data_IF_593629974348
#
_entry.id   IF_593629974348
#
_cell.length_a   1.000
_cell.length_b   1.000
_cell.length_c   1.000
_cell.angle_alpha   90.00
_cell.angle_beta   90.00
_cell.angle_gamma   90.00
#
_symmetry.space_group_name_H-M   'P 1'
#
loop_
_entity.id
_entity.type
_entity.pdbx_description
1 polymer ?
#
# COMPACT_ATOMS: atom_id res chain seq x y z
N UNK A 1 11.61 -5.86 5.66
CA UNK A 1 10.48 -6.85 6.54
C UNK A 1 8.87 -6.83 6.00
N UNK A 2 7.87 -7.89 6.59
CA UNK A 2 6.58 -7.88 5.87
C UNK A 2 5.49 -7.37 6.66
N UNK A 3 4.96 -6.34 6.19
CA UNK A 3 3.69 -5.52 6.87
C UNK A 3 2.56 -6.15 6.84
N UNK A 4 1.52 -5.60 7.33
CA UNK A 4 -0.01 -6.67 7.66
C UNK A 4 -0.93 -5.85 6.11
N UNK A 5 -1.80 -7.26 5.66
CA UNK A 5 -2.39 -6.84 4.49
C UNK A 5 -4.03 -7.12 4.79
N UNK A 6 -5.26 -7.14 4.57
CA UNK A 6 -6.14 -7.84 4.52
C UNK A 6 -6.32 -9.51 3.68
N UNK A 7 -6.86 -10.21 3.75
CA UNK A 7 -6.52 -11.62 3.59
C UNK A 7 -6.97 -11.25 1.79
N UNK A 8 -5.79 -12.30 1.19
CA UNK A 8 -6.00 -11.70 -0.51
C UNK A 8 -5.66 -10.57 -0.73
N UNK A 9 -5.61 -9.48 0.00
CA UNK A 9 -5.77 -8.17 -0.13
C UNK A 9 -6.88 -7.80 -0.85
N UNK A 10 -7.83 -8.42 -0.31
CA UNK A 10 -9.62 -8.26 -0.62
C UNK A 10 -10.19 -7.22 0.09
N UNK A 11 -10.07 -6.54 0.92
CA UNK A 11 -10.35 -5.55 1.64
C UNK A 11 -9.73 -4.26 1.16
N UNK A 12 -10.39 -2.97 1.25
CA UNK A 12 -9.73 -1.88 1.36
C UNK A 12 -9.79 -1.40 3.27
N UNK A 13 -10.36 -1.94 4.25
CA UNK A 13 -9.75 -1.50 5.23
C UNK A 13 -8.60 -2.98 5.78
N UNK A 14 -8.19 -2.20 6.63
CA UNK A 14 -6.87 -2.75 7.45
C UNK A 14 -7.22 -3.43 8.49
N UNK A 15 -7.71 -4.33 8.08
CA UNK A 15 -8.08 -5.62 9.00
C UNK A 15 -7.35 -7.04 8.87
N UNK A 16 -7.39 -7.60 9.39
CA UNK A 16 -6.99 -9.57 8.92
C UNK A 16 -7.03 -10.22 10.12
N UNK A 17 -7.41 -11.48 10.40
CA UNK A 17 -7.53 -12.37 11.08
C UNK A 17 -6.30 -12.92 11.92
N UNK A 18 -4.98 -12.80 10.74
CA UNK A 18 -3.78 -12.96 11.32
C UNK A 18 -3.04 -12.27 11.82
N UNK A 19 -3.23 -11.02 12.22
CA UNK A 19 -2.32 -9.82 12.24
C UNK A 19 -3.88 -8.81 12.59
N UNK A 20 -4.46 -9.28 13.15
CA UNK A 20 -5.69 -8.14 13.92
C UNK A 20 -5.72 -6.64 13.19
N UNK A 21 -6.30 -5.70 13.20
CA UNK A 21 -6.63 -4.29 12.93
C UNK A 21 -5.54 -3.76 13.22
N UNK A 22 -4.81 -3.05 11.85
CA UNK A 22 -3.79 -1.79 11.64
C UNK A 22 -4.36 -0.54 11.57
N UNK A 23 -4.70 0.19 12.99
CA UNK A 23 -4.79 0.94 13.39
C UNK A 23 -4.16 3.00 12.71
N UNK A 24 -5.05 3.26 12.39
CA UNK A 24 -4.59 4.97 12.01
C UNK A 24 -3.96 5.22 12.69
N UNK A 25 -2.32 5.62 12.21
CA UNK A 25 -1.71 6.39 13.31
C UNK A 25 -2.16 7.85 13.30
N UNK A 26 -3.38 8.27 12.67
CA UNK A 26 -3.60 10.05 13.24
C UNK A 26 -5.13 9.56 14.15
N UNK A 27 -5.60 8.45 14.33
CA UNK A 27 -6.72 8.27 15.05
C UNK A 27 -6.79 6.45 15.19
N UNK A 28 -6.30 5.83 16.73
CA UNK A 28 -6.44 4.69 16.40
C UNK A 28 -7.72 3.75 17.06
N UNK A 29 -9.47 4.77 16.55
CA UNK A 29 -10.40 4.34 16.34
C UNK A 29 -10.47 4.11 15.04
N UNK A 30 -10.21 4.28 13.90
CA UNK A 30 -10.19 4.66 12.54
C UNK A 30 -9.52 3.23 12.09
N UNK A 31 -9.63 3.03 10.66
CA UNK A 31 -8.97 1.96 9.76
C UNK A 31 -7.44 2.89 9.21
N UNK A 32 -6.46 2.35 9.13
CA UNK A 32 -5.62 3.10 7.86
C UNK A 32 -5.85 2.49 6.51
N UNK A 33 -6.93 1.96 6.57
CA UNK A 33 -7.37 1.36 4.71
C UNK A 33 -6.49 0.23 4.13
N UNK A 34 -6.68 -0.23 2.92
CA UNK A 34 -6.05 -1.19 2.64
C UNK A 34 -6.11 -1.21 1.15
N UNK A 35 -5.23 -2.60 0.30
CA UNK A 35 -4.81 -3.54 0.60
C UNK A 35 -3.81 -3.56 1.46
N UNK A 36 -2.72 -2.05 1.40
CA UNK A 36 -1.69 -2.07 1.74
C UNK A 36 -1.48 -0.96 3.16
N UNK A 37 -2.10 -1.92 4.15
CA UNK A 37 -2.49 -1.44 5.53
C UNK A 37 -1.14 -1.14 6.27
N UNK A 38 -0.62 -1.96 6.45
CA UNK A 38 0.92 -2.10 7.50
C UNK A 38 2.06 -1.26 6.99
N UNK A 39 1.90 -1.02 5.60
CA UNK A 39 2.65 -0.55 4.87
C UNK A 39 2.46 1.02 4.88
N UNK A 40 1.33 1.37 5.30
CA UNK A 40 0.63 3.11 4.85
C UNK A 40 1.21 3.20 6.79
N UNK A 41 0.81 2.49 7.51
CA UNK A 41 1.48 2.71 8.85
C UNK A 41 2.35 2.93 9.23
N UNK A 42 3.68 1.50 8.86
CA UNK A 42 4.70 1.41 9.07
C UNK A 42 5.77 2.83 8.49
N UNK A 43 5.37 3.61 7.11
CA UNK A 43 5.83 4.99 6.74
C UNK A 43 5.20 5.89 7.50
N UNK A 44 4.24 6.25 8.00
CA UNK A 44 3.16 7.27 8.14
C UNK A 44 4.22 7.38 9.97
N UNK A 45 3.90 6.48 10.52
CA UNK A 45 4.73 6.71 11.83
C UNK A 45 6.40 6.60 11.87
N UNK A 46 7.48 6.48 10.58
CA UNK A 46 8.70 6.97 10.45
C UNK A 46 9.35 5.65 10.84
N UNK A 47 8.96 4.03 10.78
CA UNK A 47 9.96 2.82 10.96
C UNK A 47 10.60 2.50 9.64
N UNK A 48 9.60 2.96 8.26
CA UNK A 48 10.83 2.94 7.23
C UNK A 48 10.58 4.50 6.27
N UNK A 49 11.00 4.78 5.41
CA UNK A 49 10.91 5.91 4.94
C UNK A 49 9.87 6.11 3.58
N UNK A 50 9.94 4.44 2.81
CA UNK A 50 9.58 4.26 1.83
C UNK A 50 8.88 2.45 2.14
N UNK A 51 7.64 2.32 1.75
CA UNK A 51 7.32 1.27 1.42
C UNK A 51 6.24 0.55 0.48
N UNK A 52 6.47 -0.64 -0.05
CA UNK A 52 5.90 -1.52 -0.73
C UNK A 52 4.28 -1.71 -0.74
N UNK A 53 3.62 -1.86 -2.18
CA UNK A 53 2.15 -1.98 -1.88
C UNK A 53 1.67 -2.25 -3.84
N UNK A 54 0.17 -2.79 -3.37
CA UNK A 54 -0.04 -3.26 -4.82
C UNK A 54 -1.82 -2.13 -4.75
N UNK A 55 -2.12 -2.04 -5.95
CA UNK A 55 -2.89 -1.16 -6.17
C UNK A 55 -3.76 -1.85 -7.92
N UNK A 56 -4.73 -2.62 -7.08
CA UNK A 56 -5.86 -3.09 -7.89
C UNK A 56 -6.78 -1.86 -8.28
N UNK A 57 -7.88 -2.37 -6.93
CA UNK A 57 -8.94 -1.08 -6.31
C UNK A 57 -8.80 0.14 -5.76
N UNK A 58 -7.41 0.72 -5.65
CA UNK A 58 -6.96 1.65 -4.53
C UNK A 58 -6.12 1.40 -3.55
N UNK A 59 -5.61 0.15 -3.95
CA UNK A 59 -4.69 -0.87 -2.84
C UNK A 59 -3.66 -0.10 -2.05
N UNK A 60 -2.79 0.96 -3.06
CA UNK A 60 -2.19 1.93 -2.87
C UNK A 60 -2.24 3.75 -2.30
N UNK A 61 -3.80 4.25 -3.05
CA UNK A 61 -4.04 5.05 -3.23
C UNK A 61 -4.84 5.70 -1.80
N UNK A 62 -5.85 4.49 -1.38
CA UNK A 62 -6.79 4.59 -0.37
C UNK A 62 -5.87 4.58 0.78
N UNK A 63 -4.86 3.73 1.19
CA UNK A 63 -4.23 4.04 2.61
C UNK A 63 -3.48 4.86 2.65
N UNK A 64 -2.91 5.30 1.26
CA UNK A 64 -2.01 6.56 1.41
C UNK A 64 -2.84 7.78 1.82
N UNK A 65 -4.12 7.67 1.15
CA UNK A 65 -5.39 9.19 1.31
C UNK A 65 -5.32 9.24 2.96
N UNK A 66 -5.73 8.07 3.99
CA UNK A 66 -6.24 7.96 5.20
C UNK A 66 -5.11 8.23 6.37
N UNK A 67 -3.68 7.65 5.99
CA UNK A 67 -2.84 8.24 6.36
C UNK A 67 -1.61 9.08 6.01
N UNK A 68 -2.43 9.96 5.47
CA UNK A 68 -1.55 11.35 4.82
C UNK A 68 -0.53 10.96 4.81
N UNK A 69 -0.27 10.22 3.71
CA UNK A 69 0.53 9.71 2.75
C UNK A 69 0.93 9.96 1.01
N UNK A 70 1.79 10.47 0.83
CA UNK A 70 1.77 9.87 -0.86
C UNK A 70 1.44 8.74 -1.64
N UNK A 71 0.63 8.10 -2.25
CA UNK A 71 0.86 7.07 -2.68
C UNK A 71 0.58 7.12 -4.52
N UNK A 72 0.94 6.35 -5.21
CA UNK A 72 0.81 6.36 -6.94
C UNK A 72 0.63 5.02 -7.33
N UNK A 73 -0.76 4.81 -8.06
CA UNK A 73 -0.46 4.07 -9.08
C UNK A 73 -0.09 4.05 -10.25
N UNK A 74 1.19 3.69 -10.59
CA UNK A 74 1.85 3.91 -12.22
C UNK A 74 1.00 3.58 -13.01
N UNK A 75 1.18 4.14 -14.38
CA UNK A 75 0.47 3.37 -15.54
C UNK A 75 0.59 2.32 -16.00
N UNK A 76 0.31 1.13 -16.70
CA UNK A 76 0.29 0.03 -17.61
C UNK A 76 1.96 -0.49 -17.63
N UNK A 77 2.51 -1.44 -17.17
CA UNK A 77 3.97 -1.64 -17.37
C UNK A 77 4.81 -0.81 -17.35
N UNK A 78 4.69 0.02 -16.65
CA UNK A 78 5.79 0.72 -16.09
C UNK A 78 6.73 0.34 -14.49
N UNK A 79 5.83 -0.47 -14.21
CA UNK A 79 7.01 -1.59 -12.76
C UNK A 79 6.73 -2.84 -13.74
N UNK A 80 7.70 -3.31 -13.54
CA UNK A 80 8.37 -5.06 -14.38
C UNK A 80 7.43 -5.72 -13.12
N UNK A 81 6.95 -7.12 -13.57
CA UNK A 81 6.31 -7.68 -13.02
C UNK A 81 7.41 -8.97 -12.58
N UNK A 82 9.00 -8.29 -13.34
CA UNK A 82 9.46 -10.24 -13.59
C UNK A 82 9.00 -10.98 -14.99
N UNK A 83 10.11 -11.48 -14.97
CA UNK A 83 10.04 -12.79 -15.90
C UNK A 83 8.85 -13.18 -16.10
N UNK A 84 8.30 -13.82 -15.44
CA UNK A 84 6.71 -14.55 -14.87
C UNK A 84 5.69 -13.98 -14.74
N UNK A 85 5.78 -12.96 -14.16
CA UNK A 85 4.24 -12.48 -13.64
C UNK A 85 4.19 -11.51 -14.44
N UNK A 86 4.87 -10.58 -15.27
CA UNK A 86 4.62 -9.47 -16.08
C UNK A 86 2.99 -9.07 -16.28
N UNK A 87 2.45 -8.23 -16.01
CA UNK A 87 0.97 -8.07 -16.10
C UNK A 87 0.25 -9.50 -15.20
N UNK A 88 0.27 -9.77 -14.13
CA UNK A 88 -0.30 -10.22 -13.75
C UNK A 88 -1.53 -9.87 -12.64
N UNK A 89 -3.07 -10.73 -12.61
CA UNK A 89 -4.15 -9.88 -12.63
C UNK A 89 -4.72 -9.35 -14.46
N UNK A 90 -4.39 -9.75 -15.10
CA UNK A 90 -4.58 -9.18 -16.88
C UNK A 90 -4.30 -7.87 -16.90
N UNK A 91 -3.30 -7.17 -15.67
CA UNK A 91 -2.74 -5.77 -15.39
C UNK A 91 -3.36 -4.93 -15.03
N UNK A 92 -4.55 -5.69 -14.25
CA UNK A 92 -5.84 -5.08 -12.88
C UNK A 92 -4.23 -4.09 -12.17
N UNK A 93 -3.45 -4.56 -11.65
CA UNK A 93 -2.77 -4.67 -10.39
C UNK A 93 -1.50 -3.82 -10.74
N UNK A 94 -1.25 -2.74 -10.07
CA UNK A 94 0.00 -1.80 -9.89
C UNK A 94 0.92 -2.32 -8.50
N UNK A 95 2.62 -2.71 -8.88
CA UNK A 95 3.28 -2.93 -7.77
C UNK A 95 3.48 -0.89 -7.94
N UNK A 96 3.85 -0.56 -6.68
CA UNK A 96 4.60 0.53 -6.72
C UNK A 96 5.06 0.47 -5.11
N UNK A 97 5.07 1.67 -4.82
CA UNK A 97 5.37 2.44 -3.47
C UNK A 97 4.11 3.27 -2.90
N UNK A 98 4.69 3.42 -0.98
CA UNK A 98 3.83 4.64 -0.57
C UNK A 98 5.45 5.56 -0.07
N UNK A 99 5.43 6.65 0.29
CA UNK A 99 5.97 7.47 0.55
C UNK A 99 5.48 8.58 1.73
N UNK A 100 6.74 9.40 2.08
CA UNK A 100 5.93 11.21 2.75
C UNK A 100 5.77 11.84 1.57
N UNK A 101 6.74 11.66 1.13
CA UNK A 101 7.00 12.97 0.12
C UNK A 101 7.02 12.63 -1.31
N UNK A 102 6.50 14.01 -2.33
CA UNK A 102 6.77 13.51 -3.85
C UNK A 102 8.07 13.34 -4.19
N UNK A 103 9.26 13.80 -3.38
CA UNK A 103 10.28 13.68 -4.00
C UNK A 103 10.92 12.52 -3.90
N UNK A 104 10.21 11.58 -2.99
CA UNK A 104 10.47 10.15 -2.68
C UNK A 104 9.79 9.35 -3.33
N UNK A 105 8.44 9.65 -3.78
CA UNK A 105 8.06 9.32 -4.80
C UNK A 105 8.38 9.32 -6.61
N UNK A 106 9.34 10.39 -6.82
CA UNK A 106 9.75 10.78 -8.02
C UNK A 106 10.94 9.62 -8.23
N UNK A 107 11.44 9.22 -7.05
CA UNK A 107 12.84 8.67 -7.01
C UNK A 107 12.65 7.09 -6.46
N UNK A 108 11.64 6.72 -6.66
CA UNK A 108 11.34 5.41 -6.20
C UNK A 108 11.15 4.38 -7.55
#
# INVERSE_FOLDING_TARGET
GRTATPELGMSIMGESMINGITRNPWNLERSTGGSSAGAAAAVAVGITPIAHGNDGGGSIRIPAAWCGLVGLSPSRGRVSGGPCNQDASFGLSREFVLCRTVRDMAGA
#
